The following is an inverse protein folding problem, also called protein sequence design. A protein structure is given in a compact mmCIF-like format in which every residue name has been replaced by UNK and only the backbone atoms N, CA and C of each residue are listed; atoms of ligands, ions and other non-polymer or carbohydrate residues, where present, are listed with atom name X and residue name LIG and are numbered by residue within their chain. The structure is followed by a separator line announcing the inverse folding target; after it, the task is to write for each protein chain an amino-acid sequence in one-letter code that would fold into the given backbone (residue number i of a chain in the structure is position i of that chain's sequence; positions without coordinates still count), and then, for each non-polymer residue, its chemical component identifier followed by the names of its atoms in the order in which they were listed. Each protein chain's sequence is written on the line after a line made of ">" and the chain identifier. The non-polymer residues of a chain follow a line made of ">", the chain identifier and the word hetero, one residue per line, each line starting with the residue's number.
data_IF_971508416066
#
_entry.id   IF_971508416066
#
_cell.length_a   1.000
_cell.length_b   1.000
_cell.length_c   1.000
_cell.angle_alpha   90.00
_cell.angle_beta   90.00
_cell.angle_gamma   90.00
#
_symmetry.space_group_name_H-M   'P 1'
#
loop_
_entity.id
_entity.type
_entity.pdbx_description
1 polymer ?
#
# COMPACT_ATOMS: atom_id res chain seq x y z
N UNK A 1 18.41 6.99 4.59
CA UNK A 1 18.55 5.69 5.16
C UNK A 1 17.34 5.57 6.03
N UNK A 2 17.34 4.01 5.99
CA UNK A 2 16.30 3.35 7.03
C UNK A 2 16.79 3.77 8.40
N UNK A 3 15.53 4.28 9.00
CA UNK A 3 16.11 4.35 10.93
C UNK A 3 16.07 2.90 11.22
N UNK A 4 17.49 3.08 11.85
CA UNK A 4 17.62 1.30 12.52
C UNK A 4 16.89 1.58 13.71
N UNK A 5 16.01 0.70 13.74
CA UNK A 5 14.97 0.61 15.23
C UNK A 5 15.36 0.39 16.55
N UNK A 6 15.46 1.02 17.16
CA UNK A 6 16.22 2.00 18.37
C UNK A 6 15.98 1.06 19.98
N UNK A 7 16.53 1.36 21.01
CA UNK A 7 15.41 1.05 22.07
C UNK A 7 15.23 2.69 22.33
N UNK A 8 13.97 2.88 22.76
CA UNK A 8 13.70 4.22 23.32
C UNK A 8 13.65 3.90 24.62
N UNK A 9 13.45 5.35 25.51
CA UNK A 9 12.94 5.84 26.74
C UNK A 9 11.27 6.76 26.48
N UNK A 10 10.52 6.28 27.62
CA UNK A 10 9.57 6.93 27.87
C UNK A 10 9.46 7.41 29.14
N UNK A 11 8.49 8.76 29.25
CA UNK A 11 8.43 9.56 30.70
C UNK A 11 6.83 9.92 30.90
N UNK A 12 6.22 10.26 31.79
CA UNK A 12 5.00 10.72 31.82
C UNK A 12 4.92 12.08 31.58
N UNK A 13 4.20 12.85 30.97
CA UNK A 13 4.03 14.43 30.84
C UNK A 13 3.59 15.26 31.79
N UNK A 14 4.35 15.62 33.00
CA UNK A 14 4.02 16.71 33.75
C UNK A 14 2.53 17.19 34.11
N UNK A 15 2.40 17.54 32.55
CA UNK A 15 1.20 18.88 33.04
C UNK A 15 -0.39 17.64 32.79
N UNK A 16 -0.19 16.84 31.68
CA UNK A 16 -1.53 15.38 30.86
C UNK A 16 -1.15 14.67 31.15
N UNK A 17 -0.18 13.84 31.83
CA UNK A 17 0.36 12.60 31.77
C UNK A 17 0.61 11.11 30.38
N UNK A 18 0.71 12.36 29.56
CA UNK A 18 0.61 11.80 28.00
C UNK A 18 2.01 11.18 28.03
N UNK A 19 1.86 10.01 27.59
CA UNK A 19 3.74 9.38 27.75
C UNK A 19 4.56 10.13 26.45
N UNK A 20 5.42 10.65 26.61
CA UNK A 20 6.59 10.97 26.17
C UNK A 20 7.71 10.29 25.46
N UNK A 21 8.21 10.34 24.47
CA UNK A 21 9.17 9.22 24.15
C UNK A 21 10.36 10.06 23.59
N UNK A 22 11.62 9.80 23.94
CA UNK A 22 12.49 9.68 24.04
C UNK A 22 13.70 8.55 23.35
N UNK A 23 14.01 9.41 22.00
CA UNK A 23 15.07 8.62 21.07
C UNK A 23 16.48 8.67 21.31
N UNK A 24 16.52 9.80 21.87
CA UNK A 24 18.40 9.91 22.18
C UNK A 24 18.62 10.41 23.21
N UNK A 25 20.00 10.42 23.53
CA UNK A 25 20.64 11.31 24.82
C UNK A 25 21.26 12.11 25.19
N UNK A 26 20.89 13.28 23.87
CA UNK A 26 21.12 14.31 23.75
C UNK A 26 19.53 15.07 23.86
N UNK A 27 18.73 14.39 23.58
CA UNK A 27 17.40 15.12 23.88
C UNK A 27 17.34 15.75 25.35
N UNK A 28 17.36 17.03 25.37
CA UNK A 28 17.18 17.07 26.92
C UNK A 28 15.71 17.75 27.03
N UNK A 29 14.66 18.16 26.23
CA UNK A 29 13.68 18.51 26.49
C UNK A 29 12.71 17.56 25.13
N UNK A 30 11.57 17.57 25.65
CA UNK A 30 10.80 17.05 24.66
C UNK A 30 9.13 17.74 24.65
N UNK A 31 8.35 18.38 23.59
CA UNK A 31 6.85 18.86 23.60
C UNK A 31 6.49 17.65 23.64
N UNK A 32 5.43 17.98 24.43
CA UNK A 32 3.79 17.24 24.60
C UNK A 32 3.15 17.44 23.23
N UNK A 33 2.92 16.49 22.46
CA UNK A 33 1.52 16.97 21.34
C UNK A 33 0.56 16.74 21.73
N UNK A 34 0.30 16.34 23.11
CA UNK A 34 -0.99 16.43 23.90
C UNK A 34 -1.72 17.50 24.01
N UNK A 35 -0.49 18.64 25.10
CA UNK A 35 -0.86 19.92 25.99
C UNK A 35 0.43 21.06 25.34
N UNK A 36 1.29 20.80 24.61
CA UNK A 36 2.32 21.71 23.93
C UNK A 36 2.75 22.23 24.72
N UNK A 37 3.03 21.46 26.29
CA UNK A 37 4.17 21.70 26.77
C UNK A 37 5.51 20.90 26.47
N UNK A 38 6.38 21.71 26.80
CA UNK A 38 7.80 21.49 27.04
C UNK A 38 8.32 20.29 28.10
N UNK A 39 8.31 19.63 28.54
CA UNK A 39 8.81 18.83 29.42
C UNK A 39 10.56 18.80 29.21
N UNK A 40 11.50 18.44 30.57
CA UNK A 40 12.77 18.08 30.22
C UNK A 40 12.67 17.04 30.69
N UNK A 41 13.63 16.13 30.01
CA UNK A 41 13.87 15.17 30.57
C UNK A 41 14.87 14.34 31.46
N UNK A 42 14.01 13.57 32.43
CA UNK A 42 14.32 12.97 33.72
C UNK A 42 15.98 12.47 33.58
N UNK A 43 16.21 12.55 34.51
CA UNK A 43 18.37 12.01 34.60
C UNK A 43 18.12 10.84 34.50
N UNK A 44 17.21 9.82 34.83
CA UNK A 44 16.98 8.36 35.16
C UNK A 44 16.86 8.35 33.91
N UNK A 45 16.16 8.66 32.72
CA UNK A 45 15.81 8.31 31.40
C UNK A 45 17.17 8.95 30.89
N UNK A 46 17.85 9.72 30.56
CA UNK A 46 19.09 10.50 29.55
C UNK A 46 20.54 9.62 29.56
N UNK A 47 20.07 8.65 31.44
CA UNK A 47 21.52 7.82 31.71
C UNK A 47 21.16 6.33 31.43
N UNK A 48 19.98 5.91 31.45
CA UNK A 48 19.96 4.89 30.41
C UNK A 48 21.06 4.01 29.54
N UNK A 49 21.30 3.35 29.83
CA UNK A 49 22.47 2.45 29.27
C UNK A 49 22.48 1.79 27.92
N UNK A 50 21.00 1.59 27.81
CA UNK A 50 20.42 0.63 26.36
C UNK A 50 19.90 2.17 25.26
N UNK A 51 19.24 3.14 25.91
CA UNK A 51 19.08 4.65 25.12
C UNK A 51 20.03 4.45 23.77
N UNK A 52 19.00 4.32 22.78
CA UNK A 52 19.85 4.22 21.61
C UNK A 52 20.59 3.13 20.80
N UNK A 53 20.62 2.25 21.35
CA UNK A 53 21.08 0.93 21.11
C UNK A 53 19.80 0.40 19.67
N UNK A 54 21.01 -0.09 18.63
CA UNK A 54 19.66 -0.52 17.79
C UNK A 54 19.54 -2.08 18.23
N UNK A 55 18.04 -2.55 17.74
CA UNK A 55 17.71 -3.73 17.56
C UNK A 55 18.50 -4.52 16.98
N UNK A 56 17.74 -6.15 16.59
CA UNK A 56 18.06 -7.37 16.10
C UNK A 56 18.05 -7.26 15.13
N UNK A 57 16.03 -6.33 14.81
CA UNK A 57 14.84 -6.24 13.96
C UNK A 57 14.69 -5.02 13.52
N UNK A 58 14.14 -4.85 12.33
CA UNK A 58 13.64 -3.94 11.93
C UNK A 58 11.89 -3.83 11.99
N UNK A 59 11.56 -3.25 12.53
CA UNK A 59 9.97 -2.54 13.12
C UNK A 59 9.39 -2.00 11.84
N UNK A 60 10.01 -0.88 11.26
CA UNK A 60 9.80 -0.17 9.87
C UNK A 60 9.57 -1.12 9.08
N UNK A 61 10.40 -1.74 8.95
CA UNK A 61 10.47 -3.23 7.86
C UNK A 61 9.09 -4.05 7.95
N UNK A 62 8.71 -4.62 9.78
CA UNK A 62 7.81 -5.65 9.86
C UNK A 62 6.31 -4.61 9.68
N UNK A 63 6.12 -3.67 9.79
CA UNK A 63 4.78 -2.59 9.64
C UNK A 63 4.68 -2.60 8.12
N UNK A 64 5.75 -2.30 7.48
CA UNK A 64 5.67 -2.27 6.22
C UNK A 64 5.10 -3.38 5.13
N UNK A 65 5.42 -4.40 5.75
CA UNK A 65 5.08 -6.26 5.68
C UNK A 65 3.61 -6.36 5.96
N UNK A 66 3.39 -5.87 6.66
CA UNK A 66 1.62 -6.18 7.70
C UNK A 66 0.83 -5.04 6.46
N UNK A 67 1.46 -3.63 6.61
CA UNK A 67 0.32 -2.96 5.94
C UNK A 67 0.43 -3.75 4.13
N UNK A 68 1.21 -4.29 3.44
CA UNK A 68 1.40 -5.25 2.19
C UNK A 68 0.65 -6.38 2.04
N UNK A 69 0.80 -7.13 3.60
CA UNK A 69 0.18 -8.23 3.50
C UNK A 69 -1.78 -7.81 3.67
N UNK A 70 -2.08 -6.82 4.55
CA UNK A 70 -3.49 -6.48 4.21
C UNK A 70 -3.82 -5.43 3.56
N UNK A 71 -3.25 -4.94 2.63
CA UNK A 71 -3.59 -4.18 1.70
C UNK A 71 -3.71 -5.33 0.05
N UNK A 72 -2.77 -6.16 0.19
CA UNK A 72 -3.11 -7.15 -0.53
C UNK A 72 -4.44 -8.31 -0.37
N UNK A 73 -4.40 -8.59 0.69
CA UNK A 73 -5.46 -9.05 0.96
C UNK A 73 -7.04 -9.05 0.77
N UNK A 74 -6.91 -7.51 0.77
CA UNK A 74 -8.31 -6.55 1.09
C UNK A 74 -7.84 -5.73 -0.42
N UNK A 75 -6.97 -6.02 -1.75
CA UNK A 75 -7.00 -5.23 -2.57
C UNK A 75 -7.81 -6.08 -4.11
N UNK A 76 -8.84 -5.55 -4.05
CA UNK A 76 -9.91 -5.83 -5.24
C UNK A 76 -9.18 -5.27 -6.81
N UNK A 77 -8.69 -6.06 -7.18
CA UNK A 77 -8.14 -5.65 -8.59
C UNK A 77 -9.35 -4.83 -9.72
N UNK A 78 -8.55 -4.41 -10.19
CA UNK A 78 -9.27 -3.38 -11.69
C UNK A 78 -9.83 -4.87 -12.19
N UNK A 79 -11.32 -4.64 -12.22
CA UNK A 79 -11.82 -5.98 -12.81
C UNK A 79 -12.69 -5.18 -14.10
N UNK A 80 -12.16 -5.61 -15.12
CA UNK A 80 -13.22 -5.49 -16.46
C UNK A 80 -14.25 -6.22 -16.55
N UNK A 81 -15.31 -5.56 -16.41
CA UNK A 81 -16.90 -6.07 -16.89
C UNK A 81 -16.65 -7.44 -17.64
N UNK A 82 -17.51 -8.71 -17.57
CA UNK A 82 -17.05 -9.72 -18.26
C UNK A 82 -17.59 -9.73 -19.80
N UNK A 83 -18.56 -8.80 -20.05
CA UNK A 83 -19.25 -8.51 -21.14
C UNK A 83 -18.32 -7.43 -21.86
N UNK A 84 -17.38 -6.45 -21.47
CA UNK A 84 -16.32 -5.73 -22.07
C UNK A 84 -15.42 -6.89 -22.59
N UNK A 85 -15.03 -7.27 -21.54
CA UNK A 85 -13.57 -8.33 -22.28
C UNK A 85 -14.79 -9.21 -23.59
N UNK A 86 -15.78 -9.73 -23.32
CA UNK A 86 -16.19 -10.72 -24.53
C UNK A 86 -16.65 -9.67 -25.73
N UNK A 87 -17.18 -8.47 -25.34
CA UNK A 87 -17.40 -7.47 -26.37
C UNK A 87 -16.09 -6.98 -27.59
N UNK A 88 -14.88 -6.86 -26.49
CA UNK A 88 -13.65 -6.37 -27.33
C UNK A 88 -13.50 -7.91 -27.58
N UNK A 89 -13.33 -8.90 -27.59
CA UNK A 89 -13.04 -10.25 -28.01
C UNK A 89 -13.72 -10.26 -29.45
N UNK A 90 -14.66 -9.88 -29.10
CA UNK A 90 -15.78 -10.58 -30.61
C UNK A 90 -15.58 -8.91 -31.64
N UNK A 91 -15.31 -8.03 -31.22
CA UNK A 91 -15.07 -7.27 -32.41
C UNK A 91 -13.65 -7.30 -33.06
N UNK A 92 -12.94 -7.75 -31.79
CA UNK A 92 -11.24 -8.01 -32.40
C UNK A 92 -11.21 -9.18 -33.20
N UNK A 93 -12.11 -10.07 -32.97
CA UNK A 93 -12.23 -11.26 -33.84
C UNK A 93 -13.31 -11.33 -35.22
N UNK A 94 -13.95 -10.40 -35.34
CA UNK A 94 -14.45 -10.10 -36.57
C UNK A 94 -13.44 -9.18 -37.56
N UNK A 95 -13.08 -8.12 -36.49
CA UNK A 95 -12.12 -7.34 -37.57
C UNK A 95 -10.71 -7.62 -38.50
N UNK A 96 -10.50 -8.90 -37.30
CA UNK A 96 -9.07 -9.23 -37.73
C UNK A 96 -9.50 -10.68 -38.57
N UNK A 97 -10.81 -10.90 -38.88
CA UNK A 97 -11.16 -12.09 -39.80
C UNK A 97 -11.38 -11.57 -41.20
N UNK A 98 -12.18 -10.19 -41.08
CA UNK A 98 -12.75 -9.28 -42.21
C UNK A 98 -11.49 -8.66 -42.83
N UNK A 99 -9.93 -7.97 -42.34
CA UNK A 99 -9.33 -7.43 -42.79
C UNK A 99 -8.33 -8.62 -43.75
N UNK A 100 -8.38 -9.73 -43.18
CA UNK A 100 -7.67 -11.37 -43.77
C UNK A 100 -8.26 -11.76 -44.74
N UNK A 101 -9.32 -11.96 -44.59
CA UNK A 101 -10.24 -12.88 -45.87
C UNK A 101 -10.89 -11.85 -47.19
N UNK A 102 -11.69 -10.45 -46.76
CA UNK A 102 -12.02 -9.37 -47.75
C UNK A 102 -11.33 -9.41 -48.69
N UNK A 103 -9.54 -8.99 -48.58
CA UNK A 103 -8.59 -8.81 -49.47
C UNK A 103 -8.87 -10.09 -50.64
N UNK A 104 -9.19 -11.44 -50.62
CA UNK A 104 -8.90 -12.25 -51.09
C UNK A 104 -10.07 -12.49 -52.28
N UNK A 105 -9.75 -12.85 -53.47
CA UNK A 105 -11.28 -13.34 -54.38
C UNK A 105 -11.41 -14.30 -54.03
N UNK A 106 -11.17 -15.68 -53.23
CA UNK A 106 -11.94 -16.99 -53.10
C UNK A 106 -11.07 -17.29 -51.22
N UNK A 107 -11.76 -16.64 -50.80
CA UNK A 107 -11.47 -16.66 -49.11
C UNK A 107 -11.86 -18.39 -48.45
N UNK A 108 -11.16 -18.88 -48.20
CA UNK A 108 -11.51 -20.24 -47.70
C UNK A 108 -12.29 -19.93 -46.18
N UNK A 109 -12.18 -21.02 -45.59
CA UNK A 109 -12.58 -20.97 -44.04
C UNK A 109 -11.55 -21.22 -43.25
N UNK A 110 -10.44 -21.48 -43.58
CA UNK A 110 -9.41 -21.22 -43.32
C UNK A 110 -8.45 -19.50 -43.08
N UNK A 111 -9.06 -18.81 -43.81
CA UNK A 111 -8.42 -17.68 -43.85
C UNK A 111 -9.31 -16.84 -43.26
N UNK A 112 -10.59 -17.01 -42.99
CA UNK A 112 -11.21 -16.26 -41.77
C UNK A 112 -10.75 -16.65 -40.65
N UNK A 113 -10.62 -18.22 -40.16
CA UNK A 113 -10.62 -18.40 -38.79
C UNK A 113 -9.07 -18.31 -38.38
N UNK A 114 -7.92 -17.80 -39.17
CA UNK A 114 -6.87 -17.60 -39.06
C UNK A 114 -6.82 -15.75 -39.06
N UNK A 115 -7.43 -15.07 -39.66
CA UNK A 115 -7.57 -13.51 -39.47
C UNK A 115 -8.43 -13.04 -37.82
N UNK A 116 -9.15 -14.03 -37.43
CA UNK A 116 -9.97 -14.06 -36.31
C UNK A 116 -9.37 -14.48 -35.04
N UNK A 117 -8.45 -15.62 -35.58
CA UNK A 117 -7.38 -15.41 -33.83
C UNK A 117 -5.94 -14.33 -34.15
N UNK A 118 -5.64 -13.95 -35.15
CA UNK A 118 -4.47 -12.91 -34.97
C UNK A 118 -5.36 -11.37 -34.25
N UNK A 119 -6.27 -10.92 -34.90
CA UNK A 119 -7.28 -9.78 -34.27
C UNK A 119 -7.60 -10.18 -33.03
N UNK A 120 -8.01 -11.14 -32.60
CA UNK A 120 -7.95 -11.90 -30.91
C UNK A 120 -6.75 -11.89 -30.31
N UNK A 121 -5.88 -11.87 -30.76
CA UNK A 121 -4.74 -12.12 -30.01
C UNK A 121 -3.63 -11.07 -29.93
N UNK A 122 -3.83 -9.71 -30.94
CA UNK A 122 -3.25 -8.49 -31.03
C UNK A 122 -3.97 -7.50 -29.70
N UNK A 123 -4.91 -8.19 -30.01
CA UNK A 123 -6.04 -6.86 -29.23
C UNK A 123 -5.80 -7.44 -27.70
N UNK A 124 -6.02 -8.74 -27.54
CA UNK A 124 -6.55 -9.14 -26.07
C UNK A 124 -5.68 -9.77 -25.16
N UNK A 125 -3.80 -9.41 -25.93
CA UNK A 125 -2.83 -9.58 -24.94
C UNK A 125 -2.29 -8.37 -24.63
N UNK A 126 -2.27 -6.93 -25.53
CA UNK A 126 -2.37 -5.16 -24.79
C UNK A 126 -3.11 -5.36 -23.97
N UNK A 127 -4.45 -5.48 -24.11
CA UNK A 127 -5.08 -5.02 -23.12
C UNK A 127 -5.21 -5.81 -21.66
N UNK A 128 -4.81 -7.31 -21.85
CA UNK A 128 -4.66 -7.81 -20.54
C UNK A 128 -3.15 -7.64 -19.76
N UNK A 129 -1.64 -7.13 -20.38
CA UNK A 129 -0.85 -6.20 -19.96
C UNK A 129 -1.04 -4.75 -19.34
N UNK A 130 -2.64 -4.27 -20.11
CA UNK A 130 -2.77 -2.73 -19.55
C UNK A 130 -3.69 -3.18 -18.30
N UNK A 131 -4.05 -4.09 -18.30
CA UNK A 131 -4.86 -4.40 -17.33
C UNK A 131 -4.12 -5.18 -15.61
N UNK A 132 -3.22 -5.57 -16.04
CA UNK A 132 -2.06 -6.24 -15.16
C UNK A 132 -1.40 -4.60 -14.60
N UNK A 133 -0.86 -3.50 -15.81
CA UNK A 133 -0.10 -2.43 -15.34
C UNK A 133 -1.10 -1.33 -13.92
N UNK A 134 -2.15 -1.66 -14.54
CA UNK A 134 -3.31 -0.90 -13.73
C UNK A 134 -3.39 -1.42 -12.19
N UNK A 135 -3.39 -2.91 -11.95
CA UNK A 135 -3.62 -3.21 -10.78
C UNK A 135 -2.24 -3.28 -10.10
N UNK A 136 -1.12 -3.22 -10.82
CA UNK A 136 0.23 -2.88 -10.24
C UNK A 136 0.24 -0.80 -9.42
N UNK A 137 0.04 -0.79 -10.39
CA UNK A 137 0.12 0.67 -10.03
C UNK A 137 -1.39 1.13 -9.08
N UNK A 138 -2.13 0.74 -9.51
CA UNK A 138 -3.20 0.72 -8.53
C UNK A 138 -3.05 0.28 -6.57
N UNK A 139 -2.19 -1.32 -6.84
CA UNK A 139 -1.64 -1.42 -5.54
C UNK A 139 -0.50 -0.79 -4.95
N UNK A 140 0.43 -0.24 -5.56
CA UNK A 140 1.74 0.49 -5.16
C UNK A 140 1.01 2.06 -4.64
N UNK A 141 0.13 2.63 -5.16
CA UNK A 141 -0.45 3.44 -4.82
C UNK A 141 -1.43 3.16 -3.15
N UNK A 142 -2.09 2.36 -3.16
CA UNK A 142 -2.70 1.72 -1.79
C UNK A 142 -2.14 1.63 -1.29
N UNK A 143 -0.66 0.88 -1.03
CA UNK A 143 0.22 0.63 -0.43
C UNK A 143 0.93 1.84 0.17
N UNK A 144 1.33 3.18 -0.72
CA UNK A 144 1.54 4.64 -0.17
C UNK A 144 0.78 5.29 0.73
N UNK A 145 -0.71 5.32 0.18
CA UNK A 145 -1.66 5.60 0.94
C UNK A 145 -1.81 5.41 2.52
N UNK A 146 -1.61 3.77 2.19
CA UNK A 146 -1.80 2.75 3.74
C UNK A 146 -0.45 3.42 4.57
N UNK A 147 0.27 3.84 4.45
CA UNK A 147 1.47 3.95 4.95
C UNK A 147 1.49 5.68 5.10
N UNK A 148 1.17 6.39 4.31
CA UNK A 148 0.92 7.96 5.11
C UNK A 148 -0.19 8.10 5.97
N UNK A 149 -1.39 7.46 6.27
CA UNK A 149 -2.63 7.47 6.91
C UNK A 149 -2.10 6.26 8.21
N UNK A 150 -1.40 5.63 8.18
CA UNK A 150 -0.66 4.78 9.68
C UNK A 150 0.10 6.18 10.26
N UNK A 151 1.26 6.80 9.71
CA UNK A 151 2.03 7.80 9.40
C UNK A 151 1.39 8.79 10.76
N UNK A 152 0.62 9.20 9.55
CA UNK A 152 -0.16 10.50 9.94
C UNK A 152 -1.85 10.52 11.09
N UNK A 153 -1.82 8.78 11.83
CA UNK A 153 -2.17 9.07 13.33
C UNK A 153 -1.93 9.56 14.18
N UNK A 154 -1.90 10.71 14.54
CA UNK A 154 -1.55 11.69 15.80
C UNK A 154 -1.78 10.60 17.45
N UNK A 155 -3.62 10.16 17.49
CA UNK A 155 -3.62 9.67 18.38
C UNK A 155 -3.30 8.00 18.31
N UNK A 156 -1.72 8.06 18.94
CA UNK A 156 -1.50 6.66 19.32
C UNK A 156 -1.73 6.46 21.13
N UNK A 157 -2.17 5.33 21.63
CA UNK A 157 -2.47 4.85 22.44
C UNK A 157 -1.94 4.08 23.08
N UNK A 158 -1.22 3.75 24.47
CA UNK A 158 -0.70 2.43 24.45
C UNK A 158 -1.65 1.37 24.59
N UNK A 159 -1.50 0.51 23.82
CA UNK A 159 -2.20 -0.70 23.65
C UNK A 159 -3.55 -1.98 25.02
N UNK A 160 -2.44 -1.49 26.23
CA UNK A 160 -2.26 -2.45 27.48
C UNK A 160 -3.06 -1.56 28.63
N UNK A 161 -2.53 -0.05 28.63
CA UNK A 161 -3.54 0.81 29.33
C UNK A 161 -4.33 2.31 28.98
N UNK A 162 -4.27 2.05 27.60
CA UNK A 162 -4.79 3.11 26.68
C UNK A 162 -4.14 4.54 26.88
N UNK A 163 -3.22 4.88 27.66
CA UNK A 163 -2.58 6.09 28.02
C UNK A 163 -1.87 6.63 26.85
N UNK A 164 -2.02 7.67 26.65
CA UNK A 164 -2.19 8.74 25.02
C UNK A 164 -0.16 8.62 25.00
N UNK A 165 -0.12 8.52 24.11
CA UNK A 165 1.59 8.56 23.30
C UNK A 165 1.79 9.68 22.38
N UNK A 166 2.71 10.37 22.59
CA UNK A 166 3.17 11.47 22.31
C UNK A 166 3.61 11.23 20.36
N UNK A 167 4.07 12.28 20.15
CA UNK A 167 4.41 12.65 19.31
C UNK A 167 5.82 11.17 19.11
N UNK A 168 6.43 10.29 18.31
CA UNK A 168 7.16 9.18 18.32
C UNK A 168 8.42 9.97 17.26
N UNK A 169 9.68 10.28 17.55
CA UNK A 169 10.80 11.01 16.61
C UNK A 169 10.85 9.85 15.85
N UNK A 170 11.24 8.44 16.08
CA UNK A 170 11.72 7.52 15.78
C UNK A 170 10.76 5.60 15.79
N UNK A 171 11.58 5.16 15.29
CA UNK A 171 11.16 4.09 15.34
C UNK A 171 12.10 2.58 16.20
N UNK A 172 11.26 2.59 17.15
CA UNK A 172 11.88 1.64 18.65
C UNK A 172 11.19 0.73 19.74
N UNK A 173 11.70 0.44 20.64
CA UNK A 173 11.02 -0.39 21.63
C UNK A 173 11.27 0.79 22.50
N UNK A 174 10.39 0.97 23.84
CA UNK A 174 10.42 1.45 24.86
C UNK A 174 9.21 0.72 26.11
N UNK A 175 9.55 1.15 27.14
CA UNK A 175 8.74 0.16 28.03
C UNK A 175 8.00 1.69 28.58
N UNK A 176 6.43 1.16 28.65
CA UNK A 176 5.09 2.28 29.07
C UNK A 176 5.64 2.84 30.22
N UNK A 177 5.76 3.87 30.69
CA UNK A 177 6.51 4.68 32.18
C UNK A 177 4.41 4.50 33.08
N UNK A 178 3.55 4.11 32.87
CA UNK A 178 2.06 3.92 33.19
C UNK A 178 2.04 2.87 33.40
N UNK A 179 2.24 1.34 32.75
CA UNK A 179 2.27 -0.24 33.28
C UNK A 179 3.01 -0.78 33.11
N UNK A 180 4.75 0.09 32.88
CA UNK A 180 5.52 -1.28 33.05
C UNK A 180 5.54 -2.04 31.42
N UNK A 181 4.82 -2.51 30.31
CA UNK A 181 4.53 -3.01 29.70
C UNK A 181 6.01 -2.88 28.47
N UNK A 182 6.53 -3.65 27.97
CA UNK A 182 7.28 -3.32 27.09
C UNK A 182 6.72 -3.03 25.54
N UNK A 183 6.87 -1.65 24.62
CA UNK A 183 6.00 -1.22 23.22
C UNK A 183 6.87 -1.55 22.61
N UNK A 184 6.72 -1.80 21.21
CA UNK A 184 6.98 -1.40 20.15
C UNK A 184 6.33 -0.82 19.04
N UNK A 185 7.21 0.81 18.74
CA UNK A 185 6.42 1.78 17.59
C UNK A 185 7.39 1.67 16.55
N UNK A 186 6.43 2.10 15.38
CA UNK A 186 6.87 1.89 14.37
C UNK A 186 5.80 2.94 13.11
N UNK A 187 6.55 3.73 12.44
CA UNK A 187 5.44 4.12 11.25
C UNK A 187 3.74 4.52 11.89
N UNK A 188 4.42 5.08 12.90
CA UNK A 188 2.58 5.39 13.87
C UNK A 188 1.58 4.41 14.28
N UNK A 189 2.23 3.42 14.22
CA UNK A 189 1.06 2.27 15.08
C UNK A 189 2.36 1.61 16.25
N UNK A 190 1.56 1.59 17.30
CA UNK A 190 2.40 1.13 18.70
C UNK A 190 1.72 -0.39 18.96
N UNK A 191 2.23 -1.53 19.03
CA UNK A 191 2.27 -2.77 19.68
C UNK A 191 2.72 -3.08 21.21
N UNK A 192 1.84 -3.97 21.48
CA UNK A 192 3.15 -5.00 22.89
C UNK A 192 4.01 -5.57 21.79
N UNK A 193 5.38 -5.62 22.78
CA UNK A 193 6.14 -6.37 22.21
C UNK A 193 5.91 -7.98 23.06
N UNK A 194 4.94 -8.51 22.23
CA UNK A 194 5.16 -10.39 23.04
C UNK A 194 5.09 -10.94 21.59
N UNK A 195 5.63 -12.58 22.06
CA UNK A 195 5.66 -13.18 20.99
C UNK A 195 4.37 -13.77 20.29
N UNK A 196 4.60 -14.23 19.12
CA UNK A 196 4.95 -14.08 17.88
C UNK A 196 4.87 -13.07 17.05
N UNK A 197 6.72 -11.87 17.00
CA UNK A 197 6.30 -11.34 16.05
C UNK A 197 5.56 -10.69 15.01
N UNK A 198 5.05 -11.73 14.17
CA UNK A 198 4.73 -11.14 13.05
C UNK A 198 2.96 -10.91 12.62
N UNK A 199 2.39 -11.42 14.19
CA UNK A 199 1.25 -11.18 14.24
C UNK A 199 0.59 -9.84 14.41
N UNK A 200 1.40 -9.59 15.43
CA UNK A 200 1.09 -8.17 16.40
C UNK A 200 1.43 -7.04 15.46
N UNK A 201 1.48 -7.08 14.37
CA UNK A 201 1.61 -5.87 13.99
C UNK A 201 0.26 -6.01 12.29
N UNK A 202 -0.05 -7.54 12.10
CA UNK A 202 -1.19 -7.73 11.31
C UNK A 202 -3.00 -7.12 11.92
N UNK A 203 -3.00 -7.30 13.38
CA UNK A 203 -3.56 -6.91 14.08
C UNK A 203 -4.13 -5.36 13.79
N UNK A 204 -2.99 -4.42 14.42
CA UNK A 204 -2.28 -3.09 14.62
C UNK A 204 -3.12 -2.57 13.30
N UNK A 205 -2.79 -2.96 12.32
CA UNK A 205 -2.70 -2.30 11.25
C UNK A 205 -3.96 -2.61 10.62
N UNK A 206 -4.30 -3.73 10.59
CA UNK A 206 -6.09 -4.27 10.73
C UNK A 206 -7.49 -3.42 11.66
N UNK A 207 -6.23 -3.31 12.23
CA UNK A 207 -7.98 -2.08 13.61
C UNK A 207 -7.30 -0.73 12.70
N UNK A 208 -6.56 -0.36 12.43
CA UNK A 208 -5.98 1.05 11.60
C UNK A 208 -6.41 0.77 10.40
N UNK A 209 -6.67 0.44 9.34
CA UNK A 209 -7.45 0.61 7.97
C UNK A 209 -8.82 -0.31 8.08
N UNK A 210 -9.07 -0.44 8.67
CA UNK A 210 -10.61 -1.07 9.06
C UNK A 210 -11.66 -0.24 8.00
N UNK A 211 -11.41 0.70 8.74
CA UNK A 211 -12.36 1.95 8.62
C UNK A 211 -12.00 2.40 6.72
N UNK A 212 -11.15 2.49 6.51
CA UNK A 212 -10.87 3.39 5.67
C UNK A 212 -11.64 2.79 4.29
N UNK A 213 -12.16 3.71 4.21
CA UNK A 213 -13.06 3.52 2.51
C UNK A 213 -12.42 3.09 1.30
N UNK A 214 -11.14 3.70 1.24
CA UNK A 214 -10.26 3.60 -0.27
C UNK A 214 -9.85 2.15 0.04
N UNK A 215 -9.84 1.47 0.72
CA UNK A 215 -9.05 -0.03 0.80
C UNK A 215 -9.84 -0.87 0.09
N UNK A 216 -11.40 -1.00 0.33
CA UNK A 216 -12.18 -1.14 -0.45
C UNK A 216 -12.97 -0.80 -1.94
N UNK A 217 -12.33 0.66 -2.19
CA UNK A 217 -12.59 0.96 -3.53
C UNK A 217 -11.70 0.20 -4.61
N UNK A 218 -12.78 -0.63 -5.29
CA UNK A 218 -12.06 -1.56 -6.39
C UNK A 218 -12.46 -0.91 -7.96
N UNK A 219 -12.38 -1.25 -8.47
CA UNK A 219 -12.73 -0.96 -10.39
C UNK A 219 -11.98 -0.14 -10.91
N UNK A 220 -12.08 0.26 -12.46
CA UNK A 220 -11.36 0.71 -13.12
C UNK A 220 -11.87 2.22 -13.29
N UNK A 221 -11.13 3.23 -12.76
CA UNK A 221 -11.43 4.57 -12.81
C UNK A 221 -12.24 4.95 -13.76
N UNK A 222 -13.09 5.99 -14.39
CA UNK A 222 -14.21 6.17 -15.60
C UNK A 222 -12.93 6.48 -16.73
N UNK A 223 -11.95 7.54 -16.24
CA UNK A 223 -11.00 8.01 -17.62
C UNK A 223 -9.85 6.84 -17.54
N UNK A 224 -9.63 5.86 -16.76
CA UNK A 224 -8.69 4.46 -17.44
C UNK A 224 -10.01 3.50 -18.02
N UNK A 225 -10.73 3.88 -18.24
CA UNK A 225 -11.51 3.06 -18.98
C UNK A 225 -11.90 3.59 -20.04
N UNK A 226 -12.01 4.82 -20.45
CA UNK A 226 -12.05 6.16 -21.84
C UNK A 226 -10.57 5.49 -22.17
N UNK A 227 -9.31 5.46 -21.54
CA UNK A 227 -8.22 5.22 -22.29
C UNK A 227 -7.81 3.91 -22.67
N UNK A 228 -8.11 3.21 -21.97
CA UNK A 228 -8.37 1.74 -22.90
C UNK A 228 -9.11 1.51 -23.65
N UNK A 229 -10.08 2.21 -24.18
CA UNK A 229 -11.08 2.41 -25.19
C UNK A 229 -10.41 2.90 -26.22
N UNK A 230 -9.76 3.74 -26.17
CA UNK A 230 -8.65 4.76 -27.47
C UNK A 230 -7.55 3.94 -27.36
N UNK A 231 -7.03 3.76 -26.62
CA UNK A 231 -5.73 2.39 -26.83
C UNK A 231 -6.31 1.00 -27.61
N UNK A 232 -7.01 0.70 -27.24
CA UNK A 232 -7.63 0.05 -28.29
C UNK A 232 -8.23 -0.10 -29.50
N UNK A 233 -9.04 1.06 -29.41
CA UNK A 233 -9.36 1.73 -31.34
C UNK A 233 -8.15 2.29 -31.73
N UNK A 234 -7.18 2.29 -31.11
CA UNK A 234 -5.84 2.85 -32.01
C UNK A 234 -5.15 1.60 -32.43
N UNK A 235 -4.91 0.37 -32.02
CA UNK A 235 -4.07 -0.26 -31.89
C UNK A 235 -5.07 -1.16 -33.01
N UNK A 236 -6.35 -1.22 -33.49
CA UNK A 236 -7.32 -1.56 -34.24
C UNK A 236 -7.27 -1.01 -35.57
N UNK A 237 -6.77 0.43 -35.58
CA UNK A 237 -6.81 1.69 -36.35
C UNK A 237 -5.60 1.24 -37.04
N UNK A 238 -4.43 0.88 -35.98
CA UNK A 238 -2.96 0.96 -36.72
C UNK A 238 -2.66 -0.77 -37.62
N UNK A 239 -3.94 -1.54 -36.78
CA UNK A 239 -3.42 -3.41 -37.51
C UNK A 239 -4.49 -2.84 -38.85
N UNK A 240 -5.44 -2.18 -38.93
CA UNK A 240 -6.13 -1.95 -40.06
C UNK A 240 -4.82 -1.22 -41.53
N UNK A 241 -4.46 -0.46 -41.04
CA UNK A 241 -3.58 0.16 -41.54
C UNK A 241 -2.43 -0.36 -42.37
N UNK A 242 -1.80 -0.85 -41.03
CA UNK A 242 -0.66 -2.32 -41.55
C UNK A 242 -1.24 -3.51 -42.49
N UNK A 243 -2.38 -3.51 -42.73
CA UNK A 243 -2.75 -4.42 -43.57
C UNK A 243 -3.32 -4.22 -44.56
N UNK A 244 -3.30 -2.62 -45.06
CA UNK A 244 -4.11 -2.13 -46.17
C UNK A 244 -2.65 -1.74 -46.84
N UNK A 245 -1.44 -1.57 -46.10
CA UNK A 245 -0.31 -0.96 -46.75
C UNK A 245 0.66 -2.73 -46.97
N UNK A 246 0.42 -3.10 -46.63
CA UNK A 246 1.34 -4.63 -46.65
C UNK A 246 0.99 -5.44 -47.65
#
# INVERSE_FOLDING_TARGET
>A
MPSATRVLASFPCPSCEALLVVASRDEDVVECSQCDQVAEVPAAVRERPDLGQALDYDAEAEVREAIASYVRAAHVGPEARGWLIAGLAIAAGVLGAFTSAAPLDEPALSDWAWGAGVGLVVVMIPFGLVLQFLASRTLTRKLERGWNELAERADRTCPACAAPIGALAAAGRFDCARCDTTLVAADGAVVVDNPPRPTRWKEAVARALRDAEWVNQGGIPRAHALLMVLLTTLCLGAVILILRLG
#
